data_IF_026936834200
#
_entry.id   IF_026936834200
#
_cell.length_a   1.000
_cell.length_b   1.000
_cell.length_c   1.000
_cell.angle_alpha   90.00
_cell.angle_beta   90.00
_cell.angle_gamma   90.00
#
_symmetry.space_group_name_H-M   'P 1'
#
loop_
_entity.id
_entity.type
_entity.pdbx_description
1 polymer ?
#
# COMPACT_ATOMS: atom_id res chain seq x y z
N UNK A 1 -40.29 6.39 -7.91
CA UNK A 1 -38.84 6.38 -7.15
C UNK A 1 -37.63 5.73 -7.35
N UNK A 2 -36.38 6.58 -7.92
CA UNK A 2 -35.41 6.30 -8.50
C UNK A 2 -35.02 5.52 -7.57
N UNK A 3 -34.24 4.17 -7.67
CA UNK A 3 -33.19 3.42 -6.74
C UNK A 3 -32.25 4.03 -7.02
N UNK A 4 -31.71 5.09 -5.84
CA UNK A 4 -29.82 5.56 -5.99
C UNK A 4 -29.44 4.31 -5.54
N UNK A 5 -28.39 3.89 -6.87
CA UNK A 5 -27.08 3.05 -6.80
C UNK A 5 -26.17 4.14 -6.10
N UNK A 6 -26.21 3.32 -4.85
CA UNK A 6 -24.77 4.00 -4.17
C UNK A 6 -23.61 3.13 -4.61
N UNK A 7 -22.92 4.03 -5.43
CA UNK A 7 -21.57 3.37 -5.88
C UNK A 7 -20.72 3.23 -4.12
N UNK A 8 -19.90 2.49 -4.48
CA UNK A 8 -19.01 2.14 -3.07
C UNK A 8 -17.72 2.75 -3.47
N UNK A 9 -17.52 3.75 -2.08
CA UNK A 9 -16.09 4.69 -2.55
C UNK A 9 -14.75 3.66 -2.60
N UNK A 10 -14.00 3.93 -3.81
CA UNK A 10 -12.65 3.27 -3.70
C UNK A 10 -11.64 4.10 -3.43
N UNK A 11 -10.61 3.39 -2.59
CA UNK A 11 -9.18 3.78 -2.21
C UNK A 11 -8.44 2.89 -3.70
N UNK A 12 -8.17 3.99 -4.32
CA UNK A 12 -7.01 3.39 -5.44
C UNK A 12 -5.56 4.11 -4.65
N UNK A 13 -4.28 3.30 -4.84
CA UNK A 13 -3.02 3.87 -4.82
C UNK A 13 -2.61 4.47 -5.84
N UNK A 14 -1.71 5.94 -6.45
CA UNK A 14 -1.06 6.38 -7.32
C UNK A 14 -0.35 7.39 -6.89
N UNK A 15 0.85 7.63 -7.48
CA UNK A 15 1.43 9.23 -7.84
C UNK A 15 1.29 10.05 -8.70
N UNK A 16 1.78 11.19 -8.03
CA UNK A 16 1.40 12.57 -9.45
C UNK A 16 1.64 13.45 -8.93
N UNK A 17 2.19 14.56 -10.09
CA UNK A 17 2.67 15.71 -9.90
C UNK A 17 2.11 16.69 -9.52
N UNK A 18 2.77 17.96 -8.89
CA UNK A 18 1.98 18.84 -8.25
C UNK A 18 1.60 19.92 -9.56
N UNK A 19 -0.01 20.05 -9.58
CA UNK A 19 -0.63 21.06 -10.72
C UNK A 19 -1.52 21.28 -9.87
N UNK A 20 -1.65 22.82 -9.66
CA UNK A 20 -2.55 23.63 -8.87
C UNK A 20 -3.98 23.95 -9.75
N UNK A 21 -5.29 24.05 -9.22
CA UNK A 21 -6.00 24.43 -10.02
C UNK A 21 -7.45 24.06 -8.90
N UNK A 22 -7.81 25.30 -8.15
CA UNK A 22 -9.02 25.53 -7.49
C UNK A 22 -9.84 25.72 -7.86
N UNK A 23 -11.26 25.26 -7.17
CA UNK A 23 -12.89 25.35 -7.85
C UNK A 23 -13.42 25.00 -6.93
N UNK A 24 -14.92 24.56 -6.28
CA UNK A 24 -15.25 24.67 -5.17
C UNK A 24 -16.28 22.90 -5.08
N UNK A 25 -17.01 22.79 -4.29
CA UNK A 25 -17.21 21.43 -4.10
C UNK A 25 -18.92 21.52 -4.45
N UNK A 26 -19.41 20.74 -4.92
CA UNK A 26 -20.50 19.97 -4.61
C UNK A 26 -21.02 18.58 -3.78
N UNK A 27 -21.94 18.72 -3.60
CA UNK A 27 -22.53 17.63 -2.47
C UNK A 27 -21.80 16.03 -2.64
N UNK A 28 -21.94 15.73 -1.21
CA UNK A 28 -20.83 14.36 -0.91
C UNK A 28 -20.90 13.09 -1.74
N UNK A 29 -20.67 12.87 -2.79
CA UNK A 29 -20.74 11.92 -3.91
C UNK A 29 -19.26 10.73 -2.97
N UNK A 30 -19.71 9.44 -2.95
CA UNK A 30 -18.15 8.77 -2.55
C UNK A 30 -17.36 9.43 -3.33
N UNK A 31 -16.10 10.08 -2.59
CA UNK A 31 -14.97 10.25 -2.85
C UNK A 31 -14.14 9.23 -3.09
N UNK A 32 -13.89 8.69 -4.09
CA UNK A 32 -13.36 7.95 -5.12
C UNK A 32 -11.43 8.92 -4.63
N UNK A 33 -11.04 8.15 -3.59
CA UNK A 33 -9.35 8.97 -3.12
C UNK A 33 -8.54 7.72 -3.71
N UNK A 34 -7.33 8.90 -4.20
CA UNK A 34 -6.29 8.27 -4.49
C UNK A 34 -4.95 8.90 -3.40
N UNK A 35 -4.64 7.30 -2.84
CA UNK A 35 -3.55 7.51 -1.33
C UNK A 35 -2.28 7.45 -2.66
N UNK A 36 -1.56 8.32 -2.54
CA UNK A 36 0.09 8.37 -3.13
C UNK A 36 0.76 7.75 -2.02
N UNK A 37 1.69 6.51 -2.08
CA UNK A 37 2.30 5.58 -1.31
C UNK A 37 3.68 6.64 -1.35
N UNK A 38 4.29 7.00 -0.42
CA UNK A 38 5.61 7.32 -0.38
C UNK A 38 6.52 6.32 0.52
N UNK A 39 7.79 5.29 0.08
CA UNK A 39 8.28 4.60 1.01
C UNK A 39 9.74 5.13 1.25
N UNK A 40 10.06 5.44 2.56
CA UNK A 40 11.41 5.64 2.82
C UNK A 40 11.91 4.19 3.21
N UNK A 41 12.77 3.99 2.34
CA UNK A 41 13.55 2.88 2.71
C UNK A 41 15.46 3.07 3.06
N UNK A 42 15.15 4.65 3.52
CA UNK A 42 16.90 5.36 4.17
C UNK A 42 17.23 3.87 4.94
N UNK A 43 16.85 3.32 5.97
CA UNK A 43 17.50 2.52 6.81
C UNK A 43 17.57 1.17 6.70
N UNK A 44 16.74 0.87 5.42
CA UNK A 44 17.14 -0.52 4.88
C UNK A 44 17.68 -0.71 3.42
N UNK A 45 18.01 0.66 2.78
CA UNK A 45 19.04 0.03 1.53
C UNK A 45 19.93 -0.48 1.46
N UNK A 46 20.92 -0.89 2.16
CA UNK A 46 21.81 -1.93 2.23
C UNK A 46 21.26 -3.68 1.76
N UNK A 47 19.79 -3.64 2.15
CA UNK A 47 18.75 -4.77 1.98
C UNK A 47 18.24 -4.88 0.66
N UNK A 48 17.79 -4.17 0.13
CA UNK A 48 17.15 -4.47 -0.88
C UNK A 48 17.78 -4.83 -2.22
N UNK A 49 19.15 -4.89 -2.11
CA UNK A 49 19.40 -6.26 -2.84
C UNK A 49 19.05 -7.62 -2.60
N UNK A 50 18.38 -8.23 -1.92
CA UNK A 50 18.50 -9.04 -1.04
C UNK A 50 17.18 -8.99 -1.59
N UNK A 51 16.00 -8.19 -2.20
CA UNK A 51 14.73 -8.56 -2.33
C UNK A 51 14.28 -9.60 -3.41
N UNK A 52 13.43 -10.57 -2.92
CA UNK A 52 13.25 -11.36 -4.22
C UNK A 52 11.44 -11.33 -4.53
N UNK A 53 11.16 -10.41 -3.62
CA UNK A 53 9.18 -9.39 -3.94
C UNK A 53 9.25 -8.89 -2.64
N UNK A 54 8.31 -7.82 -3.19
CA UNK A 54 7.80 -6.65 -2.84
C UNK A 54 6.21 -6.82 -2.47
N UNK A 55 5.71 -6.81 -1.12
CA UNK A 55 4.02 -6.90 -1.17
C UNK A 55 3.99 -4.87 -0.65
N UNK A 56 2.72 -4.83 -1.36
CA UNK A 56 1.83 -3.77 -1.13
C UNK A 56 0.51 -4.37 -0.66
N UNK A 57 0.21 -3.96 0.62
CA UNK A 57 -0.77 -5.06 1.28
C UNK A 57 -1.75 -4.02 2.15
N UNK A 58 -3.16 -4.00 1.81
CA UNK A 58 -4.40 -3.09 2.59
C UNK A 58 -4.85 -4.10 3.50
N UNK A 59 -4.74 -3.30 5.10
CA UNK A 59 -5.33 -4.05 6.36
C UNK A 59 -6.51 -3.59 6.68
N UNK A 60 -7.87 -3.95 6.53
CA UNK A 60 -9.05 -3.62 6.95
C UNK A 60 -9.56 -4.65 8.07
N UNK A 61 -10.95 -4.18 8.64
CA UNK A 61 -11.98 -5.02 9.01
C UNK A 61 -13.26 -5.12 8.58
N UNK A 62 -12.86 -5.67 7.25
CA UNK A 62 -14.34 -6.35 6.96
C UNK A 62 -15.34 -7.39 7.33
N UNK A 63 -16.44 -7.30 7.72
CA UNK A 63 -17.29 -8.24 8.82
C UNK A 63 -15.99 -8.90 9.56
N UNK A 64 -15.33 -8.83 9.97
CA UNK A 64 -14.35 -8.50 11.49
C UNK A 64 -13.82 -7.96 12.26
N UNK A 65 -13.70 -8.26 13.75
CA UNK A 65 -12.74 -7.60 14.74
C UNK A 65 -11.78 -7.18 14.57
N UNK A 66 -10.69 -7.95 13.74
CA UNK A 66 -9.29 -8.12 13.67
C UNK A 66 -9.02 -7.93 12.45
N UNK A 67 -7.69 -6.77 12.46
CA UNK A 67 -7.10 -6.47 11.00
C UNK A 67 -7.08 -7.99 10.17
N UNK A 68 -7.74 -7.51 8.77
CA UNK A 68 -7.42 -8.82 7.79
C UNK A 68 -6.72 -8.15 6.34
N UNK A 69 -5.97 -8.77 5.61
CA UNK A 69 -5.60 -8.52 4.22
C UNK A 69 -6.97 -8.41 3.32
N UNK A 70 -7.67 -6.94 3.05
CA UNK A 70 -8.27 -6.80 2.05
C UNK A 70 -7.65 -6.61 0.52
N UNK A 71 -6.81 -6.56 0.43
CA UNK A 71 -6.01 -7.15 -1.17
C UNK A 71 -4.40 -7.05 -0.80
N UNK A 72 -3.74 -7.51 -1.81
CA UNK A 72 -2.10 -7.80 -2.11
C UNK A 72 -1.69 -7.32 -3.25
N UNK A 73 -1.29 -6.50 -3.64
CA UNK A 73 -0.47 -6.65 -4.72
C UNK A 73 1.35 -7.23 -4.33
N UNK A 74 1.57 -7.99 -5.36
CA UNK A 74 3.32 -8.82 -5.56
C UNK A 74 4.06 -7.73 -6.57
N UNK A 75 5.09 -7.74 -6.15
CA UNK A 75 6.04 -7.00 -7.39
C UNK A 75 7.62 -7.52 -7.09
N UNK A 76 7.75 -8.46 -8.32
CA UNK A 76 8.88 -9.46 -8.42
C UNK A 76 10.00 -8.08 -8.93
N UNK A 77 11.32 -8.75 -8.63
CA UNK A 77 12.36 -7.97 -9.50
C UNK A 77 12.12 -7.57 -11.15
N UNK A 78 11.48 -7.97 -11.34
CA UNK A 78 11.12 -8.14 -13.05
C UNK A 78 10.16 -7.14 -13.20
N UNK A 79 9.69 -6.64 -12.05
CA UNK A 79 8.68 -5.20 -12.02
C UNK A 79 9.17 -3.97 -11.57
N UNK A 80 10.20 -4.32 -10.84
CA UNK A 80 10.85 -3.15 -10.26
C UNK A 80 12.13 -3.19 -10.76
N UNK A 81 12.76 -3.72 -11.48
CA UNK A 81 14.10 -3.13 -11.88
C UNK A 81 15.24 -2.95 -11.39
N UNK A 82 15.29 -4.32 -10.03
CA UNK A 82 16.37 -4.39 -8.78
C UNK A 82 16.23 -2.97 -7.97
N UNK A 83 15.79 -2.89 -7.65
CA UNK A 83 16.02 -1.24 -7.18
C UNK A 83 17.59 -1.76 -5.82
N UNK A 84 18.35 -0.29 -5.82
CA UNK A 84 19.76 -0.22 -5.06
C UNK A 84 19.42 1.24 -3.93
N UNK A 85 18.51 1.94 -4.17
CA UNK A 85 18.51 3.01 -3.31
C UNK A 85 16.88 3.15 -2.78
N UNK A 86 16.68 3.79 -1.88
CA UNK A 86 15.06 4.23 -1.57
C UNK A 86 14.51 4.84 -2.46
N UNK A 87 15.36 5.94 -3.67
CA UNK A 87 15.21 6.54 -4.87
C UNK A 87 14.86 5.87 -6.10
N UNK A 88 15.51 4.68 -5.88
CA UNK A 88 14.81 3.57 -7.51
C UNK A 88 13.85 2.96 -6.70
N UNK A 89 13.81 2.52 -5.73
CA UNK A 89 12.43 2.17 -4.96
C UNK A 89 11.49 2.81 -5.52
N UNK A 90 11.23 4.26 -5.01
CA UNK A 90 10.60 4.98 -5.09
C UNK A 90 9.88 5.41 -6.55
N UNK A 91 10.94 5.34 -7.61
CA UNK A 91 10.57 5.16 -8.77
C UNK A 91 10.04 3.91 -9.50
N UNK A 92 10.59 2.75 -9.33
CA UNK A 92 10.08 1.57 -9.39
C UNK A 92 8.07 1.82 -9.05
N UNK A 93 7.96 1.86 -8.31
CA UNK A 93 6.50 2.20 -7.41
C UNK A 93 6.07 2.59 -7.95
N UNK A 94 6.25 3.92 -8.84
CA UNK A 94 5.68 4.57 -9.49
C UNK A 94 5.17 4.17 -10.95
N UNK A 95 6.10 3.16 -11.55
CA UNK A 95 5.62 3.01 -13.33
C UNK A 95 5.07 1.53 -12.63
N UNK A 96 4.24 1.25 -11.85
CA UNK A 96 3.39 -0.38 -11.52
C UNK A 96 1.79 -0.03 -10.82
N UNK A 97 1.55 1.27 -11.41
CA UNK A 97 0.44 1.78 -10.68
C UNK A 97 -0.97 1.14 -11.82
N UNK A 98 -2.17 0.84 -11.23
CA UNK A 98 -2.20 1.15 -9.24
C UNK A 98 -1.56 0.11 -8.56
N UNK A 99 -1.39 0.20 -7.75
CA UNK A 99 -0.87 -0.89 -6.57
C UNK A 99 -1.81 -1.66 -6.36
N UNK A 100 -2.78 -0.56 -5.28
CA UNK A 100 -4.22 -1.59 -4.73
C UNK A 100 -5.33 -1.08 -4.76
N UNK A 101 -6.23 -1.70 -4.82
CA UNK A 101 -7.66 -1.00 -4.94
C UNK A 101 -8.25 -1.62 -4.32
N UNK A 102 -8.77 -0.91 -2.93
CA UNK A 102 -10.40 -1.42 -2.24
C UNK A 102 -11.52 -0.59 -1.60
N UNK A 103 -12.50 -1.19 -0.79
CA UNK A 103 -13.32 -0.23 -0.41
C UNK A 103 -12.68 0.50 0.61
N UNK A 104 -12.74 1.89 0.63
CA UNK A 104 -12.26 2.86 1.19
C UNK A 104 -12.67 3.19 2.83
N UNK A 105 -13.77 2.63 2.51
CA UNK A 105 -14.54 2.84 4.48
C UNK A 105 -14.10 1.28 4.90
N UNK A 106 -13.57 0.30 4.27
CA UNK A 106 -12.82 -1.03 5.19
C UNK A 106 -11.47 -0.81 5.04
N UNK A 107 -11.03 0.07 4.47
CA UNK A 107 -9.03 0.34 4.69
C UNK A 107 -8.77 1.05 5.60
N UNK A 108 -8.08 0.54 6.25
CA UNK A 108 -7.27 0.84 7.64
C UNK A 108 -5.87 1.29 7.44
N UNK A 109 -4.92 0.44 7.38
CA UNK A 109 -3.65 0.31 7.37
C UNK A 109 -3.39 -0.74 6.32
N UNK A 110 -2.00 0.19 5.40
CA UNK A 110 -0.96 0.07 4.83
C UNK A 110 0.29 -0.98 4.82
N UNK A 111 0.59 -1.80 4.26
CA UNK A 111 1.70 -2.63 4.65
C UNK A 111 2.85 -2.47 3.65
N UNK A 112 4.03 -2.36 3.97
CA UNK A 112 5.15 -2.89 2.60
C UNK A 112 6.07 -3.86 3.28
N UNK A 113 6.20 -4.54 2.31
CA UNK A 113 6.93 -6.06 3.24
C UNK A 113 7.62 -6.22 1.87
N UNK A 114 9.01 -6.68 2.40
CA UNK A 114 9.87 -7.26 1.46
C UNK A 114 10.24 -8.73 1.60
N UNK A 115 10.41 -9.48 0.70
CA UNK A 115 10.33 -10.74 1.14
C UNK A 115 12.18 -11.30 0.58
N UNK A 116 12.39 -12.16 0.81
CA UNK A 116 13.90 -12.80 -0.25
C UNK A 116 13.71 -13.44 -1.15
N UNK A 117 12.30 -14.33 -1.33
CA UNK A 117 11.89 -15.73 -1.82
C UNK A 117 11.22 -14.33 -2.83
N UNK A 118 10.73 -15.22 -3.93
CA UNK A 118 9.69 -15.18 -5.13
C UNK A 118 8.39 -15.36 -4.32
N UNK A 119 8.58 -15.63 -3.21
CA UNK A 119 6.63 -16.39 -2.38
C UNK A 119 6.48 -14.89 -2.33
N UNK A 120 4.82 -14.35 -2.52
CA UNK A 120 3.94 -13.45 -1.84
C UNK A 120 2.79 -14.45 -1.32
N UNK A 121 3.51 -14.83 0.09
CA UNK A 121 2.43 -15.75 1.16
C UNK A 121 2.52 -14.47 2.09
N UNK A 122 2.13 -14.69 3.42
CA UNK A 122 1.81 -14.53 4.71
C UNK A 122 2.67 -14.67 5.75
N UNK A 123 3.40 -15.66 5.37
CA UNK A 123 4.33 -16.26 6.29
C UNK A 123 6.25 -15.40 5.90
N UNK A 124 6.64 -15.43 6.75
CA UNK A 124 8.63 -14.74 6.81
C UNK A 124 9.44 -16.24 6.04
N UNK A 125 10.47 -15.76 5.67
CA UNK A 125 11.60 -14.88 6.85
C UNK A 125 11.20 -13.02 5.77
N UNK A 126 11.06 -12.46 6.38
CA UNK A 126 10.81 -10.88 5.91
C UNK A 126 12.37 -10.44 5.92
N UNK A 127 12.41 -9.42 4.89
CA UNK A 127 14.05 -8.46 4.61
C UNK A 127 13.77 -7.25 5.29
N UNK A 128 12.06 -6.31 5.29
CA UNK A 128 12.19 -5.19 5.28
C UNK A 128 11.06 -5.44 5.47
N UNK A 129 9.97 -4.26 6.33
CA UNK A 129 8.57 -4.23 6.59
C UNK A 129 8.37 -2.99 6.87
N UNK A 130 7.10 -1.89 6.41
CA UNK A 130 6.74 -0.62 7.02
C UNK A 130 5.27 -0.65 7.42
N UNK A 131 4.63 -0.25 8.15
CA UNK A 131 2.97 -0.16 8.22
C UNK A 131 3.03 1.32 8.29
N UNK A 132 1.66 1.95 7.93
CA UNK A 132 1.16 3.30 8.29
C UNK A 132 -0.37 3.37 8.17
N UNK A 133 -1.32 3.55 9.39
CA UNK A 133 -2.31 4.25 9.10
C UNK A 133 -2.94 4.95 8.51
N UNK A 134 -3.77 4.45 7.49
CA UNK A 134 -4.24 5.38 5.98
C UNK A 134 -4.91 6.96 6.47
N UNK A 135 -5.50 7.04 7.70
CA UNK A 135 -6.03 7.90 8.83
C UNK A 135 -4.68 8.91 8.98
N UNK A 136 -3.52 9.00 8.76
CA UNK A 136 -2.31 9.71 9.01
C UNK A 136 -1.62 10.15 7.37
N UNK A 137 -2.36 9.82 6.63
CA UNK A 137 -2.57 10.22 5.12
C UNK A 137 -2.66 11.74 5.09
N UNK A 138 -1.53 12.43 4.54
CA UNK A 138 -1.11 13.80 4.26
C UNK A 138 -1.69 14.59 3.15
N UNK A 139 -2.53 15.43 2.56
CA UNK A 139 -2.56 15.79 1.16
C UNK A 139 -2.38 14.80 -0.06
N UNK A 140 -3.57 13.73 0.25
CA UNK A 140 -3.27 12.36 -0.38
C UNK A 140 -2.07 12.36 -0.28
N UNK A 141 -0.96 12.26 0.61
CA UNK A 141 0.03 10.95 0.41
C UNK A 141 0.39 10.28 2.26
N UNK A 142 0.62 9.41 1.61
CA UNK A 142 0.60 8.20 3.19
C UNK A 142 2.13 7.53 2.56
N UNK A 143 3.00 8.31 3.75
CA UNK A 143 4.31 7.99 4.01
C UNK A 143 4.72 6.63 4.65
N UNK A 144 5.29 5.23 4.21
CA UNK A 144 5.69 3.76 4.80
C UNK A 144 7.01 4.27 4.94
N UNK A 145 7.83 4.35 6.23
CA UNK A 145 8.79 4.09 6.82
C UNK A 145 9.21 2.26 6.70
N UNK A 146 10.08 1.87 5.91
CA UNK A 146 10.73 0.59 6.14
C UNK A 146 11.49 0.54 7.28
N UNK A 147 11.01 -0.28 7.98
CA UNK A 147 12.48 -1.24 8.99
C UNK A 147 12.88 -2.84 8.39
N UNK A 148 14.15 -2.78 9.14
CA UNK A 148 14.79 -4.00 8.87
C UNK A 148 13.69 -5.40 9.35
N UNK A 149 14.40 -6.44 9.03
CA UNK A 149 13.40 -7.92 9.43
C UNK A 149 13.37 -7.89 10.87
N UNK A 150 13.96 -7.47 11.69
CA UNK A 150 13.85 -7.31 13.38
C UNK A 150 12.73 -7.17 13.77
N UNK A 151 12.17 -5.76 13.12
CA UNK A 151 11.18 -5.16 13.17
C UNK A 151 9.87 -5.81 12.74
N UNK A 152 10.17 -6.62 11.91
CA UNK A 152 8.63 -7.15 11.00
C UNK A 152 7.73 -8.40 12.02
N UNK A 153 6.15 -8.55 11.76
CA UNK A 153 5.72 -9.14 12.54
C UNK A 153 6.30 -10.68 11.81
N UNK A 154 6.48 -11.89 12.72
CA UNK A 154 6.23 -13.03 12.82
C UNK A 154 5.81 -13.55 11.03
N UNK A 155 4.03 -13.18 11.53
CA UNK A 155 2.70 -13.36 10.70
C UNK A 155 2.82 -12.10 10.05
N UNK A 156 2.17 -12.41 8.46
CA UNK A 156 1.14 -10.94 8.37
C UNK A 156 -0.40 -11.28 8.57
N UNK A 157 -1.54 -10.92 8.65
CA UNK A 157 -2.64 -10.83 8.38
C UNK A 157 -3.17 -11.68 7.64
N UNK A 158 -3.59 -12.63 7.91
CA UNK A 158 -4.70 -13.25 6.66
C UNK A 158 -5.42 -12.28 6.46
N UNK A 159 -5.97 -12.97 4.44
CA UNK A 159 -6.86 -12.12 3.89
C UNK A 159 -8.38 -12.13 4.67
N UNK A 160 -9.06 -11.39 4.79
CA UNK A 160 -10.68 -11.27 5.08
C UNK A 160 -11.55 -12.57 4.37
N UNK A 161 -12.23 -12.96 4.77
CA UNK A 161 -13.43 -13.87 4.71
C UNK A 161 -14.25 -13.41 3.40
N UNK A 162 -14.35 -14.01 2.52
CA UNK A 162 -15.65 -13.31 1.60
C UNK A 162 -16.86 -12.64 1.84
#
# INVERSE_FOLDING_TARGET
>A
MPRRSTTPARLALSLSTLGVACDPAPASEPVDRTLQLMVDASTVEPRLPELGVLSVEVYGLRQTTSLCTLARRCLYPFDLGDPRSGAELQAALRQVQPLVEVDAADAHQIAVVGRPSGLCDERGPFVMCGFADIGTASDDALTVALGEATQCPQTLPAFCPP
#
